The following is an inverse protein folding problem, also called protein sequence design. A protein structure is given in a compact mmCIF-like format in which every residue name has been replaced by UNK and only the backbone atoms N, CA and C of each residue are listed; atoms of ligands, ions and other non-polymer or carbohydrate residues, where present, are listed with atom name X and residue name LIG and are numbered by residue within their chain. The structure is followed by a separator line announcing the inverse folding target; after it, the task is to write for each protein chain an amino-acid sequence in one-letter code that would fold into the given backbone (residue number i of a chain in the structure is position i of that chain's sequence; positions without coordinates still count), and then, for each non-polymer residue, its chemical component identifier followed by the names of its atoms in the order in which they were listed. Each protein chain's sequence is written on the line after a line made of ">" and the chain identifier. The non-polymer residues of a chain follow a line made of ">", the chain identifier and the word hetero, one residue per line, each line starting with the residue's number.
data_IF_313727343232
#
_entry.id   IF_313727343232
#
_cell.length_a   1.000
_cell.length_b   1.000
_cell.length_c   1.000
_cell.angle_alpha   90.00
_cell.angle_beta   90.00
_cell.angle_gamma   90.00
#
_symmetry.space_group_name_H-M   'P 1'
#
loop_
_entity.id
_entity.type
_entity.pdbx_description
1 polymer ?
#
# COMPACT_ATOMS: atom_id res chain seq x y z
N UNK A 1 11.46 -6.50 9.80
CA UNK A 1 11.21 -5.75 9.14
C UNK A 1 10.83 -4.08 9.54
N UNK A 2 11.60 -3.34 9.65
CA UNK A 2 11.28 -1.81 10.60
C UNK A 2 10.34 -1.19 9.34
N UNK A 3 10.34 0.15 9.46
CA UNK A 3 9.30 0.88 8.16
C UNK A 3 10.40 1.56 7.75
N UNK A 4 11.29 1.79 7.99
CA UNK A 4 12.62 2.16 7.04
C UNK A 4 13.11 1.26 5.39
N UNK A 5 13.24 0.44 6.31
CA UNK A 5 13.23 -1.06 4.97
C UNK A 5 12.17 -1.55 3.96
N UNK A 6 11.14 -1.77 5.60
CA UNK A 6 9.51 -1.71 4.45
C UNK A 6 9.74 -0.84 3.54
N UNK A 7 10.21 0.45 3.18
CA UNK A 7 9.73 2.01 2.25
C UNK A 7 10.52 1.70 1.16
N UNK A 8 12.30 1.75 1.80
CA UNK A 8 12.86 1.46 1.04
C UNK A 8 12.92 0.14 0.19
N UNK A 9 13.40 -0.88 0.67
CA UNK A 9 13.79 -1.94 0.26
C UNK A 9 12.40 -2.82 -0.22
N UNK A 10 11.49 -2.59 0.17
CA UNK A 10 10.33 -3.31 -0.85
C UNK A 10 10.21 -3.02 -1.22
N UNK A 11 9.28 -1.46 -1.35
CA UNK A 11 8.27 -0.77 -1.69
C UNK A 11 9.36 0.54 -3.03
N UNK A 12 10.66 0.45 -2.70
CA UNK A 12 11.59 1.21 -3.41
C UNK A 12 11.75 2.74 -3.48
N UNK A 13 11.26 3.15 -2.21
CA UNK A 13 10.94 4.87 -2.39
C UNK A 13 12.92 5.31 -2.00
N UNK A 14 12.92 6.08 -2.94
CA UNK A 14 14.29 6.78 -2.38
C UNK A 14 14.45 7.40 -1.00
N UNK A 15 15.66 7.16 -0.40
CA UNK A 15 15.84 8.15 0.92
C UNK A 15 15.19 9.44 0.95
N UNK A 16 15.49 10.16 0.01
CA UNK A 16 15.36 11.29 -0.11
C UNK A 16 13.66 11.94 0.17
N UNK A 17 12.99 10.87 -0.56
CA UNK A 17 11.46 11.11 -0.71
C UNK A 17 10.63 10.83 0.71
N UNK A 18 11.44 9.79 1.33
CA UNK A 18 11.60 9.28 3.00
C UNK A 18 11.64 10.88 4.42
N UNK A 19 12.76 10.83 4.01
CA UNK A 19 13.40 12.43 4.60
C UNK A 19 12.53 13.34 4.49
N UNK A 20 11.91 13.50 3.32
CA UNK A 20 11.08 14.71 2.96
C UNK A 20 9.72 14.91 3.87
N UNK A 21 9.45 13.53 4.28
CA UNK A 21 8.24 13.12 5.12
C UNK A 21 8.09 12.38 6.23
N UNK A 22 9.40 12.53 7.30
CA UNK A 22 9.56 11.48 8.03
C UNK A 22 8.39 11.22 9.28
N UNK A 23 7.47 12.06 9.18
CA UNK A 23 6.73 11.27 9.67
C UNK A 23 5.66 10.18 9.55
N UNK A 24 5.81 9.74 7.98
CA UNK A 24 5.26 8.39 7.88
C UNK A 24 5.91 7.14 8.51
N UNK A 25 7.22 7.35 9.39
CA UNK A 25 7.68 6.58 10.07
C UNK A 25 7.22 6.16 11.11
N UNK A 26 6.22 7.43 11.74
CA UNK A 26 5.90 7.40 13.14
C UNK A 26 4.24 6.54 12.74
N UNK A 27 3.97 6.25 11.44
CA UNK A 27 2.81 5.57 11.19
C UNK A 27 3.23 4.41 11.61
N UNK A 28 1.98 3.24 12.17
CA UNK A 28 1.91 1.75 12.29
C UNK A 28 2.22 0.97 11.36
N UNK A 29 3.33 0.32 11.03
CA UNK A 29 3.31 -0.41 9.59
C UNK A 29 2.29 -1.33 9.35
N UNK A 30 1.63 -2.38 10.36
CA UNK A 30 0.85 -3.69 10.27
C UNK A 30 -0.93 -2.54 9.31
N UNK A 31 -0.77 -1.41 10.98
CA UNK A 31 -2.20 -0.82 10.51
C UNK A 31 -2.31 -0.20 9.45
N UNK A 32 -1.13 0.91 8.79
CA UNK A 32 -1.19 2.27 8.05
C UNK A 32 -0.77 1.89 6.86
N UNK A 33 0.70 1.22 6.78
CA UNK A 33 0.92 1.49 5.98
C UNK A 33 1.19 0.21 4.80
N UNK A 34 1.42 -1.14 5.59
CA UNK A 34 1.24 -2.22 4.85
C UNK A 34 0.07 -2.37 3.93
N UNK A 35 -1.25 -1.75 4.57
CA UNK A 35 -2.68 -1.89 4.28
C UNK A 35 -2.41 -1.27 2.56
N UNK A 36 -1.95 0.18 2.76
CA UNK A 36 -1.88 1.08 1.84
C UNK A 36 -1.20 0.97 0.96
N UNK A 37 0.23 0.28 0.48
CA UNK A 37 1.18 0.10 0.17
C UNK A 37 1.17 -1.57 -0.82
N UNK A 38 0.38 -2.04 -0.10
CA UNK A 38 0.04 -3.16 -0.85
C UNK A 38 -1.35 -3.12 -1.86
N UNK A 39 -2.49 -2.37 -1.67
CA UNK A 39 -3.31 -2.00 -2.27
C UNK A 39 -1.97 -1.26 -3.65
N UNK A 40 -1.62 -0.12 -3.72
CA UNK A 40 -0.64 0.22 -4.19
C UNK A 40 -0.06 -0.65 -5.26
N UNK A 41 0.61 -1.67 -4.99
CA UNK A 41 1.56 -2.94 -5.51
C UNK A 41 0.45 -3.55 -6.59
N UNK A 42 -0.64 -3.54 -5.59
CA UNK A 42 -1.43 -4.41 -7.13
C UNK A 42 -2.22 -3.25 -7.89
N UNK A 43 -2.21 -2.30 -7.64
CA UNK A 43 -2.72 -1.33 -9.18
C UNK A 43 -1.56 -0.87 -9.81
N UNK A 44 -0.37 -1.33 -9.58
CA UNK A 44 0.82 -1.24 -10.22
C UNK A 44 1.10 -2.28 -11.03
N UNK A 45 0.71 -3.12 -10.46
CA UNK A 45 0.80 -4.59 -11.01
C UNK A 45 0.23 -4.59 -12.66
N UNK A 46 -1.41 -3.53 -12.39
CA UNK A 46 -2.31 -3.44 -13.30
C UNK A 46 -2.18 -2.51 -14.25
N UNK A 47 -1.22 -1.50 -14.00
CA UNK A 47 -0.82 -0.67 -14.49
C UNK A 47 -2.04 1.02 -14.77
N UNK A 48 -2.66 0.59 -13.56
CA UNK A 48 -3.67 1.68 -13.12
C UNK A 48 -3.67 3.12 -12.45
N UNK A 49 -2.31 3.55 -11.81
CA UNK A 49 -1.64 4.42 -11.17
C UNK A 49 -0.41 5.07 -12.25
N UNK A 50 -0.89 6.51 -12.14
CA UNK A 50 0.53 6.87 -12.36
C UNK A 50 1.23 7.49 -11.55
N UNK A 51 2.54 8.46 -11.68
CA UNK A 51 4.14 8.35 -11.28
C UNK A 51 3.35 9.17 -9.98
N UNK A 52 2.56 10.34 -10.59
CA UNK A 52 2.09 11.00 -9.41
C UNK A 52 1.33 9.91 -8.07
N UNK A 53 0.79 9.00 -8.46
CA UNK A 53 -0.09 8.10 -7.36
C UNK A 53 0.47 7.49 -6.02
N UNK A 54 2.38 7.65 -6.59
CA UNK A 54 3.65 6.86 -5.65
C UNK A 54 4.28 7.68 -5.15
N UNK A 55 3.69 9.07 -4.76
CA UNK A 55 4.18 10.14 -3.55
C UNK A 55 3.98 9.55 -2.43
N UNK A 56 4.60 9.02 -1.82
CA UNK A 56 5.05 8.61 -0.13
C UNK A 56 3.85 9.40 0.45
N UNK A 57 3.94 10.97 0.61
CA UNK A 57 2.99 11.86 0.89
C UNK A 57 1.63 11.67 0.67
N UNK A 58 1.41 11.57 -0.65
CA UNK A 58 0.13 11.20 -0.91
C UNK A 58 -0.55 9.83 -0.36
N UNK A 59 0.07 9.25 -0.33
CA UNK A 59 -0.35 7.53 0.21
C UNK A 59 -0.25 7.49 1.76
N UNK A 60 0.51 7.52 2.53
CA UNK A 60 0.72 7.34 3.69
C UNK A 60 -0.38 8.70 4.69
N UNK A 61 -0.17 9.95 4.36
CA UNK A 61 -0.69 10.85 5.31
C UNK A 61 -2.35 11.20 5.02
N UNK A 62 -2.81 10.80 3.80
CA UNK A 62 -3.97 11.15 4.11
C UNK A 62 -4.89 10.05 5.01
N UNK A 63 -6.51 11.09 5.53
CA UNK A 63 -7.05 10.38 6.46
C UNK A 63 -7.76 8.78 5.48
N UNK A 64 -8.45 7.95 6.16
CA UNK A 64 -8.70 6.57 5.44
C UNK A 64 -9.58 6.77 4.49
N UNK A 65 -10.41 7.78 4.58
CA UNK A 65 -11.49 7.86 3.99
C UNK A 65 -10.91 8.51 2.54
N UNK A 66 -10.19 9.04 2.25
CA UNK A 66 -9.53 10.02 1.22
C UNK A 66 -9.06 8.55 0.65
N UNK A 67 -8.07 7.87 1.16
CA UNK A 67 -7.52 6.24 0.43
C UNK A 67 -8.09 5.22 -0.06
N UNK A 68 -9.43 4.89 1.17
CA UNK A 68 -10.55 4.22 0.36
C UNK A 68 -10.77 4.77 -0.92
N UNK A 69 -10.94 5.96 -1.26
CA UNK A 69 -12.04 6.43 -2.29
C UNK A 69 -10.98 6.65 -3.54
N UNK A 70 -10.18 6.92 -3.40
CA UNK A 70 -8.91 7.19 -4.17
C UNK A 70 -8.48 6.22 -4.88
N UNK A 71 -7.66 4.79 -3.91
CA UNK A 71 -7.15 3.59 -4.64
C UNK A 71 -8.47 2.31 -4.64
N UNK A 72 -9.25 1.96 -3.39
CA UNK A 72 -9.90 1.02 -2.97
C UNK A 72 -10.98 0.96 -4.22
N UNK A 73 -11.89 2.22 -3.98
CA UNK A 73 -13.34 2.27 -4.08
C UNK A 73 -13.22 2.93 -5.83
N UNK A 74 -12.64 3.73 -6.54
CA UNK A 74 -12.07 3.79 -7.59
C UNK A 74 -11.72 3.16 -8.84
N UNK A 75 -11.42 1.76 -7.89
CA UNK A 75 -10.73 0.70 -8.55
C UNK A 75 -11.29 -0.37 -8.53
N UNK A 76 -12.25 -0.25 -7.72
CA UNK A 76 -12.65 -1.96 -7.22
C UNK A 76 -13.62 -2.69 -8.57
N UNK A 77 -14.23 -2.11 -9.50
CA UNK A 77 -14.79 -2.96 -10.33
C UNK A 77 -13.70 -3.53 -11.35
N UNK A 78 -12.30 -2.92 -11.46
CA UNK A 78 -11.60 -3.16 -12.32
C UNK A 78 -10.50 -4.30 -11.24
N UNK A 79 -10.56 -4.26 -10.16
CA UNK A 79 -10.03 -5.04 -9.20
C UNK A 79 -10.33 -4.71 -8.19
N UNK A 80 -11.32 -6.48 -8.33
CA UNK A 80 -12.55 -6.70 -7.04
C UNK A 80 -12.11 -7.07 -5.65
N UNK A 81 -10.78 -7.90 -5.60
CA UNK A 81 -9.95 -7.72 -4.65
C UNK A 81 -9.43 -6.85 -3.89
N UNK A 82 -9.19 -5.52 -3.97
CA UNK A 82 -8.72 -4.40 -3.72
C UNK A 82 -9.11 -4.10 -2.28
N UNK A 83 -10.85 -4.19 -2.16
CA UNK A 83 -11.02 -4.03 -0.63
C UNK A 83 -10.59 -5.32 0.66
N UNK A 84 -10.28 -6.26 -0.15
CA UNK A 84 -10.02 -7.63 0.67
C UNK A 84 -8.33 -7.55 1.12
N UNK A 85 -7.68 -6.84 -0.05
CA UNK A 85 -6.10 -6.69 0.00
C UNK A 85 -6.04 -5.66 0.89
N UNK A 86 -6.58 -4.44 0.66
CA UNK A 86 -6.83 -3.73 2.67
C UNK A 86 -6.97 -3.47 3.44
N UNK A 87 -8.01 -4.74 3.60
CA UNK A 87 -8.19 -5.27 4.95
C UNK A 87 -7.20 -6.64 5.45
N UNK A 88 -6.01 -6.34 4.70
CA UNK A 88 -4.95 -7.31 5.06
C UNK A 88 -5.44 -8.60 5.13
N UNK A 89 -6.43 -8.81 4.16
CA UNK A 89 -7.36 -10.46 3.73
C UNK A 89 -6.20 -11.10 2.60
N UNK A 90 -5.29 -10.90 2.39
CA UNK A 90 -4.20 -11.63 1.32
C UNK A 90 -3.44 -12.77 1.83
N UNK A 91 -3.14 -12.18 3.58
CA UNK A 91 -2.53 -13.37 4.53
C UNK A 91 -3.18 -14.34 5.02
N UNK A 92 -4.67 -14.28 4.79
CA UNK A 92 -5.28 -15.46 5.16
C UNK A 92 -5.55 -16.18 3.89
N UNK A 93 -5.94 -15.93 2.75
CA UNK A 93 -6.18 -16.57 0.91
C UNK A 93 -4.75 -17.19 1.29
N UNK A 94 -3.55 -17.08 1.19
CA UNK A 94 -2.30 -17.56 1.13
C UNK A 94 -2.38 -18.66 1.69
N UNK A 95 -2.75 -18.73 2.90
CA UNK A 95 -2.97 -19.39 3.96
C UNK A 95 -4.07 -20.58 4.01
N UNK A 96 -4.96 -20.14 3.32
CA UNK A 96 -5.81 -20.97 2.89
C UNK A 96 -5.97 -21.55 1.55
N UNK A 97 -4.85 -21.47 0.84
CA UNK A 97 -5.00 -21.86 -0.27
C UNK A 97 -3.35 -22.80 -0.47
N UNK A 98 -3.14 -22.64 0.91
CA UNK A 98 -1.54 -23.68 1.00
C UNK A 98 -0.29 -23.39 -0.68
N UNK A 99 -0.21 -22.39 -0.59
CA UNK A 99 0.47 -22.03 -2.02
C UNK A 99 1.53 -22.11 -1.53
N UNK A 100 2.46 -22.11 -0.96
CA UNK A 100 4.33 -21.96 -0.07
C UNK A 100 4.56 -23.23 -0.75
N UNK A 101 5.14 -23.13 -1.52
CA UNK A 101 6.06 -24.86 -1.92
C UNK A 101 7.45 -24.40 -0.71
#
# INVERSE_FOLDING_TARGET
>A
MDGLDFLMNKMGWQREAVARVPLVLCYSLNKRVIPRCSVLQVLQSKGLLKEADFYLSSVLIPPEKVILARFVIKYEEQVPQLLSVYKGKLGLLEQALGLRE
#
